data_IF_282992501634
#
_entry.id   IF_282992501634
#
_cell.length_a   1.000
_cell.length_b   1.000
_cell.length_c   1.000
_cell.angle_alpha   90.00
_cell.angle_beta   90.00
_cell.angle_gamma   90.00
#
_symmetry.space_group_name_H-M   'P 1'
#
loop_
_entity.id
_entity.type
_entity.pdbx_description
1 polymer ?
#
# COMPACT_ATOMS: atom_id res chain seq x y z
N UNK A 1 -18.75 0.26 2.22
CA UNK A 1 -16.97 -0.60 1.95
C UNK A 1 -15.88 0.48 2.84
N UNK A 2 -15.58 -0.48 4.08
CA UNK A 2 -14.71 -0.33 5.35
C UNK A 2 -13.57 0.45 4.34
N UNK A 3 -13.51 1.57 4.64
CA UNK A 3 -12.10 2.29 5.13
C UNK A 3 -10.79 2.01 5.41
N UNK A 4 -9.64 0.99 5.09
CA UNK A 4 -8.27 0.29 5.41
C UNK A 4 -7.67 1.69 6.10
N UNK A 5 -7.93 1.15 7.78
CA UNK A 5 -7.07 2.10 8.68
C UNK A 5 -5.67 2.37 8.52
N UNK A 6 -5.59 3.90 8.33
CA UNK A 6 -4.51 3.98 7.90
C UNK A 6 -3.67 4.19 6.45
N UNK A 7 -4.53 3.92 5.39
CA UNK A 7 -4.64 3.73 4.01
C UNK A 7 -4.49 5.34 3.70
N UNK A 8 -3.59 6.12 3.16
CA UNK A 8 -3.51 7.26 2.31
C UNK A 8 -3.93 6.98 1.19
N UNK A 9 -3.32 6.59 0.22
CA UNK A 9 -3.74 6.21 -1.30
C UNK A 9 -3.28 4.50 -1.23
N UNK A 10 -4.13 4.14 -2.69
CA UNK A 10 -3.29 2.58 -3.14
C UNK A 10 -3.50 3.32 -4.87
N UNK A 11 -2.46 2.85 -5.89
CA UNK A 11 -2.24 2.33 -7.00
C UNK A 11 -2.44 1.17 -7.02
N UNK A 12 -3.69 1.22 -8.19
CA UNK A 12 -3.26 -0.54 -9.17
C UNK A 12 -2.55 -0.54 -10.00
N UNK A 13 -2.01 -1.68 -10.54
CA UNK A 13 -1.10 -1.97 -11.19
C UNK A 13 -1.14 -3.07 -12.04
N UNK A 14 -1.17 -3.44 -12.73
CA UNK A 14 -0.93 -4.57 -13.64
C UNK A 14 0.05 -4.04 -15.09
N UNK A 15 1.18 -5.80 -15.24
CA UNK A 15 1.40 -6.64 -16.30
C UNK A 15 0.97 -7.11 -17.04
N UNK A 16 0.30 -6.91 -18.32
CA UNK A 16 -0.59 -8.06 -19.01
C UNK A 16 0.57 -9.21 -19.81
N UNK A 17 1.72 -8.51 -19.93
CA UNK A 17 2.49 -9.66 -21.03
C UNK A 17 2.63 -10.19 -19.83
N UNK A 18 3.08 -10.50 -18.18
CA UNK A 18 3.33 -11.69 -17.46
C UNK A 18 2.43 -11.56 -16.69
N UNK A 19 1.18 -11.40 -17.22
CA UNK A 19 -0.35 -11.42 -16.55
C UNK A 19 0.01 -11.03 -14.65
N UNK A 20 0.39 -10.01 -14.62
CA UNK A 20 0.44 -10.27 -13.06
C UNK A 20 0.36 -8.51 -12.44
N UNK A 21 -1.06 -8.83 -11.65
CA UNK A 21 -1.25 -7.49 -10.86
C UNK A 21 -0.66 -7.53 -9.42
N UNK A 22 -0.84 -6.16 -9.05
CA UNK A 22 -0.87 -5.65 -7.84
C UNK A 22 -1.06 -4.54 -7.28
N UNK A 23 -0.43 -3.85 -6.50
CA UNK A 23 -0.91 -2.56 -6.09
C UNK A 23 0.40 -1.63 -5.06
N UNK A 24 0.83 -0.41 -5.42
CA UNK A 24 1.42 -0.12 -4.89
C UNK A 24 0.56 1.07 -3.38
N UNK A 25 0.84 0.45 -1.93
CA UNK A 25 0.27 0.85 -1.41
C UNK A 25 1.19 2.31 -0.59
N UNK A 26 0.43 3.25 0.27
CA UNK A 26 1.11 4.27 1.30
C UNK A 26 0.39 4.19 2.26
N UNK A 27 0.76 4.18 3.71
CA UNK A 27 -0.03 3.95 4.68
C UNK A 27 0.77 5.20 5.83
N UNK A 28 -0.30 5.25 6.79
CA UNK A 28 0.52 6.96 7.65
C UNK A 28 1.78 6.24 8.42
N UNK A 29 1.65 4.65 8.96
CA UNK A 29 2.72 4.03 10.01
C UNK A 29 2.84 2.63 9.52
N UNK A 30 4.14 2.33 10.05
CA UNK A 30 4.30 0.99 10.16
C UNK A 30 2.91 -0.07 11.01
N UNK A 31 2.40 0.30 11.63
CA UNK A 31 1.79 -0.47 12.43
C UNK A 31 0.16 -0.62 11.35
N UNK A 32 -0.11 0.27 11.06
CA UNK A 32 -0.83 0.32 9.81
C UNK A 32 -0.44 -0.79 8.59
N UNK A 33 0.40 -0.48 8.28
CA UNK A 33 0.45 -1.71 7.21
C UNK A 33 1.03 -2.69 7.92
N UNK A 34 1.45 -3.43 8.71
CA UNK A 34 1.14 -4.40 9.80
C UNK A 34 -0.21 -5.46 9.60
N UNK A 35 -1.29 -4.05 10.04
CA UNK A 35 -2.43 -4.68 10.69
C UNK A 35 -3.61 -4.60 9.23
N UNK A 36 -3.00 -3.83 8.11
CA UNK A 36 -3.39 -4.74 6.62
C UNK A 36 -2.88 -5.70 6.03
N UNK A 37 -1.47 -5.92 6.27
CA UNK A 37 -1.27 -7.32 5.72
C UNK A 37 -1.48 -8.43 6.79
N UNK A 38 -2.13 -8.37 7.83
CA UNK A 38 -2.85 -9.38 8.72
C UNK A 38 -4.55 -8.94 9.01
N UNK A 39 -4.61 -8.46 8.15
CA UNK A 39 -6.55 -8.40 7.68
C UNK A 39 -6.76 -8.98 6.95
N UNK A 40 -8.53 -9.51 7.32
CA UNK A 40 -9.18 -10.79 6.37
C UNK A 40 -8.98 -10.36 4.64
N UNK A 41 -8.72 -8.91 4.12
CA UNK A 41 -8.49 -8.73 2.99
C UNK A 41 -7.05 -9.83 2.30
N UNK A 42 -6.01 -9.35 3.42
CA UNK A 42 -5.58 -10.22 2.96
C UNK A 42 -5.00 -11.69 2.94
N UNK A 43 -5.74 -12.03 4.03
CA UNK A 43 -5.98 -13.78 4.11
C UNK A 43 -6.97 -14.14 2.81
N UNK A 44 -7.69 -13.44 2.35
CA UNK A 44 -8.71 -13.55 1.59
C UNK A 44 -8.01 -13.23 0.29
N UNK A 45 -6.69 -12.85 -0.02
CA UNK A 45 -6.51 -12.78 -1.34
C UNK A 45 -5.00 -14.02 -1.51
N UNK A 46 -4.78 -13.85 -0.62
CA UNK A 46 -4.04 -15.68 -0.09
C UNK A 46 -4.66 -16.69 -0.49
N UNK A 47 -5.87 -17.08 -0.18
CA UNK A 47 -6.61 -18.26 -0.18
C UNK A 47 -7.23 -18.31 -1.58
N UNK A 48 -7.16 -17.43 -2.27
CA UNK A 48 -7.93 -17.31 -3.55
C UNK A 48 -6.92 -18.15 -4.62
N UNK A 49 -7.47 -18.96 -5.20
CA UNK A 49 -7.51 -19.74 -6.15
C UNK A 49 -6.75 -19.15 -7.61
N UNK A 50 -7.20 -17.65 -8.02
CA UNK A 50 -7.22 -17.30 -8.73
C UNK A 50 -5.99 -15.83 -8.58
N UNK A 51 -5.25 -15.92 -7.49
CA UNK A 51 -3.91 -15.52 -7.44
C UNK A 51 -2.99 -16.26 -7.17
N UNK A 52 -1.37 -16.26 -7.32
CA UNK A 52 -0.11 -17.44 -7.41
C UNK A 52 0.64 -16.41 -6.72
N UNK A 53 1.95 -17.01 -6.08
CA UNK A 53 3.14 -16.42 -6.33
C UNK A 53 2.74 -14.99 -5.63
N UNK A 54 2.34 -14.32 -5.03
CA UNK A 54 1.96 -13.00 -3.80
C UNK A 54 3.06 -12.66 -3.10
N UNK A 55 3.54 -11.65 -3.61
CA UNK A 55 4.97 -11.37 -2.82
C UNK A 55 4.69 -9.75 -1.89
N UNK A 56 5.13 -9.63 -1.10
CA UNK A 56 4.87 -8.16 -0.73
C UNK A 56 6.28 -7.68 0.22
N UNK A 57 6.63 -6.50 -0.68
CA UNK A 57 8.07 -6.00 0.12
C UNK A 57 7.38 -4.72 0.74
N UNK A 58 8.00 -3.90 2.31
CA UNK A 58 7.80 -2.78 2.71
C UNK A 58 8.92 -1.86 2.60
N UNK A 59 8.84 -0.59 2.33
CA UNK A 59 9.93 0.10 2.16
C UNK A 59 9.58 1.71 3.40
N UNK A 60 10.69 2.60 3.42
CA UNK A 60 10.34 3.70 3.89
C UNK A 60 10.69 4.52 3.13
N UNK A 61 9.51 5.59 3.27
CA UNK A 61 9.54 6.80 2.13
C UNK A 61 10.88 7.73 2.39
N UNK A 62 11.46 8.16 1.36
CA UNK A 62 12.10 9.31 1.44
C UNK A 62 11.82 10.15 1.03
N UNK A 63 11.22 11.11 2.21
CA UNK A 63 10.15 12.87 1.87
C UNK A 63 10.74 13.24 1.27
N UNK A 64 12.45 14.09 1.60
CA UNK A 64 12.54 15.04 0.33
C UNK A 64 12.73 14.54 -1.03
N UNK A 65 13.25 13.67 -1.41
CA UNK A 65 13.49 12.93 -2.64
C UNK A 65 11.39 12.97 -3.11
N UNK A 66 10.32 12.71 -2.30
CA UNK A 66 9.37 11.99 -2.46
C UNK A 66 8.56 13.52 -2.56
N UNK A 67 8.80 14.57 -2.22
CA UNK A 67 8.61 15.68 -2.40
C UNK A 67 9.02 16.87 -3.94
N UNK A 68 10.34 16.59 -4.08
CA UNK A 68 10.91 17.15 -5.39
C UNK A 68 9.96 16.07 -6.67
N UNK A 69 9.33 15.10 -6.74
CA UNK A 69 8.61 14.24 -7.41
C UNK A 69 7.35 14.46 -7.18
N UNK A 70 6.78 15.21 -6.76
CA UNK A 70 5.39 15.34 -6.19
C UNK A 70 4.39 13.98 -5.76
N UNK A 71 5.19 13.15 -5.16
CA UNK A 71 4.73 12.24 -4.25
C UNK A 71 2.92 12.06 -3.38
N UNK A 72 2.13 11.61 -3.76
CA UNK A 72 1.07 12.03 -2.42
C UNK A 72 0.68 12.01 -0.93
N UNK A 73 2.44 11.80 -0.02
CA UNK A 73 2.49 11.81 1.02
C UNK A 73 2.00 12.93 1.74
N UNK A 74 1.35 12.65 2.97
CA UNK A 74 0.97 13.86 4.05
C UNK A 74 2.32 14.84 4.73
N UNK A 75 2.26 15.77 4.49
CA UNK A 75 3.35 16.67 4.96
C UNK A 75 3.44 16.77 6.77
N UNK A 76 4.11 16.29 7.16
CA UNK A 76 4.28 16.41 8.67
C UNK A 76 3.70 17.45 9.60
N UNK A 77 3.49 18.70 8.95
CA UNK A 77 2.79 20.01 9.44
C UNK A 77 1.35 19.84 9.19
N UNK A 78 1.01 18.96 8.58
CA UNK A 78 -0.52 18.57 8.27
C UNK A 78 -1.13 17.64 9.33
N UNK A 79 -1.01 17.12 10.58
CA UNK A 79 -0.61 16.69 11.68
C UNK A 79 -0.68 16.97 13.40
N UNK A 80 -0.66 18.45 12.62
CA UNK A 80 -0.72 19.55 14.07
C UNK A 80 -1.13 20.53 14.17
N UNK A 81 -3.12 20.25 13.49
CA UNK A 81 -3.99 21.01 13.56
C UNK A 81 -5.56 20.70 14.03
#
# INVERSE_FOLDING_TARGET
MTAIPGLIWKVWIFNEAEQTAGGVYCFESTQAVTHYLESPIVAALNTNPAFSNIRTQQFGVIESLTAQTRGPIPTQSSLQS
#
